data_IF_430564725144
#
_entry.id   IF_430564725144
#
_cell.length_a   1.000
_cell.length_b   1.000
_cell.length_c   1.000
_cell.angle_alpha   90.00
_cell.angle_beta   90.00
_cell.angle_gamma   90.00
#
_symmetry.space_group_name_H-M   'P 1'
#
loop_
_entity.id
_entity.type
_entity.pdbx_description
1 polymer ?
#
# COMPACT_ATOMS: atom_id res chain seq x y z
N UNK A 1 -13.83 0.13 -8.38
CA UNK A 1 -12.75 1.11 -7.91
C UNK A 1 -12.13 1.84 -9.28
N UNK A 2 -12.47 2.99 -9.32
CA UNK A 2 -11.77 3.62 -10.50
C UNK A 2 -10.01 3.67 -10.37
N UNK A 3 -9.22 2.91 -11.31
CA UNK A 3 -7.95 2.98 -11.30
C UNK A 3 -7.73 4.28 -12.05
N UNK A 4 -8.38 5.53 -12.30
CA UNK A 4 -8.00 6.89 -12.33
C UNK A 4 -8.27 7.98 -11.40
N UNK A 5 -8.83 7.38 -10.29
CA UNK A 5 -9.13 8.37 -9.28
C UNK A 5 -7.67 8.51 -7.60
N UNK A 6 -6.51 7.27 -8.32
CA UNK A 6 -5.53 7.17 -7.66
C UNK A 6 -5.37 6.34 -6.59
N UNK A 7 -4.41 5.70 -6.42
CA UNK A 7 -4.73 4.64 -5.16
C UNK A 7 -3.03 5.37 -4.25
N UNK A 8 -3.48 5.05 -2.83
CA UNK A 8 -2.31 5.27 -1.98
C UNK A 8 -1.88 4.39 -1.68
N UNK A 9 -0.99 3.87 -0.89
CA UNK A 9 -0.08 3.03 0.13
C UNK A 9 0.44 3.53 1.36
N UNK A 10 -0.26 3.17 2.51
CA UNK A 10 0.03 3.72 3.81
C UNK A 10 0.88 2.78 4.52
N UNK A 11 1.52 3.27 5.33
CA UNK A 11 2.53 2.33 5.85
C UNK A 11 2.75 3.79 7.46
N UNK A 12 3.42 3.11 8.92
CA UNK A 12 3.08 3.95 9.75
C UNK A 12 4.88 3.31 9.61
N UNK A 13 5.96 4.57 10.46
CA UNK A 13 6.70 4.79 10.87
C UNK A 13 8.03 5.17 9.13
N UNK A 14 9.03 4.64 9.00
CA UNK A 14 10.42 5.65 7.55
C UNK A 14 9.69 4.93 6.55
N UNK A 15 8.66 4.69 6.39
CA UNK A 15 8.54 4.09 4.82
C UNK A 15 9.19 3.09 4.92
N UNK A 16 9.98 2.40 5.00
CA UNK A 16 10.81 1.33 4.11
C UNK A 16 9.83 0.18 3.98
N UNK A 17 8.76 0.10 4.74
CA UNK A 17 7.79 -1.29 4.37
C UNK A 17 6.89 -0.62 3.19
N UNK A 18 6.55 0.17 3.14
CA UNK A 18 6.25 0.89 1.56
C UNK A 18 6.87 -0.03 0.21
N UNK A 19 7.73 -0.25 0.33
CA UNK A 19 8.80 -0.52 -0.57
C UNK A 19 8.75 -1.80 -0.81
N UNK A 20 9.92 -2.16 0.54
CA UNK A 20 10.16 -4.27 1.00
C UNK A 20 8.52 -4.59 1.35
N UNK A 21 8.75 -5.87 0.45
CA UNK A 21 7.56 -6.54 0.92
C UNK A 21 8.31 -7.45 2.15
N UNK A 22 7.25 -7.39 3.34
CA UNK A 22 7.44 -8.27 4.22
C UNK A 22 6.98 -9.35 4.33
N UNK A 23 7.02 -10.70 4.34
CA UNK A 23 6.12 -11.64 4.28
C UNK A 23 5.25 -11.61 5.50
N UNK A 24 5.31 -11.11 6.34
CA UNK A 24 4.34 -11.21 8.17
C UNK A 24 3.50 -9.78 7.99
N UNK A 25 3.63 -8.99 7.68
CA UNK A 25 3.26 -7.55 7.55
C UNK A 25 2.33 -6.95 6.22
N UNK A 26 1.44 -6.40 6.44
CA UNK A 26 1.23 -5.68 4.97
C UNK A 26 0.84 -4.18 5.24
N UNK A 27 1.00 -3.87 4.11
CA UNK A 27 0.78 -2.00 3.83
C UNK A 27 -0.90 -1.47 3.58
N UNK A 28 -1.52 -0.74 3.84
CA UNK A 28 -2.87 -0.10 3.68
C UNK A 28 -2.81 0.23 2.75
N UNK A 29 -3.41 -0.40 1.58
CA UNK A 29 -4.05 0.12 -0.09
C UNK A 29 -5.20 0.74 -0.30
N UNK A 30 -5.52 2.26 -0.21
CA UNK A 30 -6.67 2.75 -0.32
C UNK A 30 -6.76 3.16 -1.97
N UNK A 31 -8.19 3.13 -2.21
CA UNK A 31 -8.39 3.47 -3.58
C UNK A 31 -9.22 5.27 -3.10
N UNK A 32 -8.62 5.96 -4.10
CA UNK A 32 -9.32 7.17 -3.31
C UNK A 32 -10.55 7.78 -3.94
N UNK A 33 -11.27 6.89 -4.63
CA UNK A 33 -12.65 7.36 -5.10
C UNK A 33 -13.59 6.16 -3.93
N UNK A 34 -13.05 5.30 -3.06
CA UNK A 34 -13.64 4.61 -2.48
C UNK A 34 -12.80 4.41 -1.15
N UNK A 35 -12.23 5.36 -0.42
CA UNK A 35 -11.07 5.19 0.78
C UNK A 35 -11.55 3.90 1.70
N UNK A 36 -12.73 4.02 1.94
CA UNK A 36 -12.94 3.23 3.24
C UNK A 36 -12.82 1.55 2.57
N UNK A 37 -13.30 1.34 1.35
CA UNK A 37 -13.25 0.35 0.83
C UNK A 37 -12.12 -0.60 1.82
N UNK A 38 -12.61 -2.08 1.73
CA UNK A 38 -11.80 -3.10 2.54
C UNK A 38 -12.21 -4.14 1.65
N UNK A 39 -11.27 -5.53 1.36
CA UNK A 39 -11.47 -6.52 0.86
C UNK A 39 -11.83 -7.30 2.02
N UNK A 40 -11.43 -7.18 3.29
CA UNK A 40 -11.96 -7.76 4.34
C UNK A 40 -12.77 -6.67 5.62
N UNK A 41 -13.97 -8.04 5.69
CA UNK A 41 -15.13 -7.63 6.20
C UNK A 41 -15.52 -7.66 7.57
N UNK A 42 -14.42 -8.59 8.20
CA UNK A 42 -14.48 -9.05 9.63
C UNK A 42 -13.16 -8.58 10.18
N UNK A 43 -13.45 -8.62 11.49
CA UNK A 43 -12.23 -8.12 12.63
C UNK A 43 -11.19 -8.89 12.80
N UNK A 44 -11.35 -10.16 12.54
CA UNK A 44 -10.33 -11.06 12.80
C UNK A 44 -9.49 -11.31 11.25
N UNK A 45 -9.99 -10.85 10.30
CA UNK A 45 -9.26 -10.21 8.05
C UNK A 45 -8.66 -8.94 8.47
N UNK A 46 -8.94 -8.41 8.98
CA UNK A 46 -8.80 -7.06 9.05
C UNK A 46 -7.09 -6.75 9.75
N UNK A 47 -7.49 -7.57 10.85
CA UNK A 47 -6.13 -7.83 11.81
C UNK A 47 -5.16 -8.38 11.28
N UNK A 48 -5.42 -9.57 10.07
CA UNK A 48 -4.43 -10.56 9.71
C UNK A 48 -3.88 -9.35 8.12
N UNK A 49 -4.62 -8.95 8.09
CA UNK A 49 -4.39 -8.26 6.54
C UNK A 49 -3.86 -6.71 7.27
N UNK A 50 -3.12 -6.25 8.41
CA UNK A 50 -3.04 -4.69 9.00
C UNK A 50 -1.42 -4.89 9.09
N UNK A 51 -0.84 -3.57 9.08
CA UNK A 51 0.57 -3.32 9.29
C UNK A 51 0.75 -3.23 11.42
N UNK A 52 1.47 -4.32 11.49
CA UNK A 52 1.68 -4.14 13.03
C UNK A 52 3.07 -4.15 13.44
N UNK A 53 4.08 -4.15 12.28
CA UNK A 53 5.26 -3.49 12.73
C UNK A 53 5.93 -2.21 12.06
N UNK A 54 6.54 -1.57 12.80
CA UNK A 54 7.34 -0.44 12.25
C UNK A 54 9.13 -0.39 12.19
N UNK A 55 9.16 0.17 11.48
CA UNK A 55 10.77 0.75 11.53
C UNK A 55 10.80 2.22 11.57
N UNK A 56 12.10 2.63 12.80
CA UNK A 56 12.15 3.98 13.28
C UNK A 56 13.09 4.40 13.37
N UNK A 57 13.95 5.73 13.64
CA UNK A 57 14.81 5.68 14.17
C UNK A 57 15.27 5.60 15.11
N UNK A 58 16.85 5.20 16.06
CA UNK A 58 16.90 5.17 17.24
C UNK A 58 17.90 6.71 17.36
N UNK A 59 17.20 7.23 17.75
CA UNK A 59 18.06 8.99 17.97
C UNK A 59 18.84 8.59 19.29
N UNK A 60 19.03 7.23 20.33
CA UNK A 60 20.05 7.54 21.20
C UNK A 60 21.25 6.95 20.49
N UNK A 61 21.17 5.85 20.03
CA UNK A 61 21.98 4.85 19.15
C UNK A 61 22.23 5.14 17.36
N UNK A 62 22.77 4.33 17.10
CA UNK A 62 22.94 4.67 15.92
C UNK A 62 22.30 3.35 14.48
N UNK A 63 20.88 3.57 14.18
CA UNK A 63 20.72 2.92 13.19
C UNK A 63 19.22 2.81 13.34
N UNK A 64 18.31 2.04 12.79
CA UNK A 64 16.77 1.68 12.38
C UNK A 64 16.87 0.61 12.82
N UNK A 65 15.68 0.63 14.16
CA UNK A 65 15.15 -0.28 14.62
C UNK A 65 13.50 -0.70 14.22
N UNK A 66 13.73 -1.83 14.57
CA UNK A 66 12.28 -3.00 13.83
C UNK A 66 11.69 -3.50 14.69
N UNK A 67 9.93 -3.31 15.34
CA UNK A 67 9.74 -3.87 16.21
C UNK A 67 8.05 -3.55 15.72
N UNK A 68 7.10 -4.20 16.98
CA UNK A 68 5.96 -4.21 17.14
C UNK A 68 5.58 -2.68 17.36
N UNK A 69 4.44 -2.58 16.30
CA UNK A 69 3.93 -0.54 16.47
C UNK A 69 3.79 -0.71 18.17
N UNK A 70 3.41 -1.93 18.55
CA UNK A 70 2.35 -1.23 19.97
C UNK A 70 3.84 -1.44 21.23
N UNK A 71 4.68 -1.85 20.88
CA UNK A 71 5.71 -1.96 21.63
C UNK A 71 6.34 -0.30 21.80
N UNK A 72 7.26 -0.13 20.42
CA UNK A 72 7.40 1.28 20.03
C UNK A 72 6.64 2.28 20.11
N UNK A 73 5.23 2.01 20.24
CA UNK A 73 4.80 3.37 21.11
C UNK A 73 4.55 3.41 22.60
N UNK A 74 4.62 2.67 22.93
CA UNK A 74 4.15 2.09 24.11
C UNK A 74 3.91 3.25 25.21
N UNK A 75 5.36 3.68 25.09
CA UNK A 75 5.57 5.41 26.33
C UNK A 75 5.12 6.49 25.82
N UNK A 76 5.13 6.36 24.27
CA UNK A 76 4.55 7.74 23.73
C UNK A 76 3.10 7.91 23.67
N UNK A 77 2.62 9.19 24.76
CA UNK A 77 1.64 9.53 25.01
C UNK A 77 0.95 10.30 23.57
N UNK A 78 1.40 10.66 23.08
CA UNK A 78 1.63 11.69 22.31
C UNK A 78 1.45 11.21 20.58
N UNK A 79 1.59 9.90 20.49
CA UNK A 79 1.06 9.06 19.28
C UNK A 79 -0.07 8.96 18.97
N UNK A 80 -0.34 9.54 18.26
CA UNK A 80 -2.00 9.74 17.88
C UNK A 80 -2.86 8.35 17.39
N UNK A 81 -3.22 7.50 18.48
CA UNK A 81 -3.74 6.36 18.36
C UNK A 81 -5.03 6.33 17.14
N UNK A 82 -5.72 7.22 17.81
CA UNK A 82 -7.33 7.05 17.10
C UNK A 82 -7.07 7.72 15.88
N UNK A 83 -5.96 8.78 15.09
CA UNK A 83 -6.03 7.95 13.59
C UNK A 83 -5.32 7.29 13.07
N UNK A 84 -4.71 6.12 13.55
CA UNK A 84 -4.00 5.03 12.77
C UNK A 84 -3.99 3.43 12.96
N UNK A 85 -4.97 3.87 14.55
CA UNK A 85 -5.34 2.29 15.05
C UNK A 85 -6.78 2.40 15.00
N UNK A 86 -7.68 0.82 15.06
CA UNK A 86 -9.11 0.70 15.39
C UNK A 86 -9.13 0.49 16.88
N UNK A 87 -9.97 0.85 17.09
CA UNK A 87 -10.73 1.02 18.63
C UNK A 87 -10.40 -0.41 19.35
N UNK A 88 -9.22 -0.58 20.52
CA UNK A 88 -9.21 -1.33 21.08
C UNK A 88 -9.76 -1.98 21.49
N UNK A 89 -9.58 -3.54 21.29
CA UNK A 89 -9.71 -4.34 21.89
C UNK A 89 -8.96 -5.15 22.95
N UNK A 90 -9.41 -4.73 24.28
CA UNK A 90 -8.45 -5.11 25.34
C UNK A 90 -8.02 -6.35 25.44
N UNK A 91 -8.18 -7.37 24.94
CA UNK A 91 -7.63 -9.05 24.67
C UNK A 91 -6.66 -8.88 23.28
N UNK A 92 -6.67 -7.81 22.36
CA UNK A 92 -5.90 -8.46 21.75
C UNK A 92 -4.68 -7.15 21.08
N UNK A 93 -3.70 -7.28 20.95
CA UNK A 93 -2.70 -6.28 20.85
C UNK A 93 -3.12 -4.82 19.66
N UNK A 94 -2.86 -3.94 19.88
CA UNK A 94 -3.26 -3.15 18.65
C UNK A 94 -2.98 -3.28 17.49
N UNK A 95 -3.36 -3.08 16.20
CA UNK A 95 -2.88 -2.79 14.74
C UNK A 95 -3.43 -1.89 14.15
N UNK A 96 -2.13 -1.59 13.02
CA UNK A 96 -2.53 -0.12 12.25
C UNK A 96 -3.59 -0.59 11.02
N UNK A 97 -4.51 0.62 11.51
CA UNK A 97 -5.46 0.82 9.85
C UNK A 97 -5.67 1.55 9.47
N UNK A 98 -5.21 2.98 9.54
CA UNK A 98 -5.47 4.39 9.01
C UNK A 98 -6.75 4.61 8.78
N UNK A 99 -7.83 3.94 9.42
CA UNK A 99 -9.50 4.57 9.72
C UNK A 99 -9.40 5.69 9.97
N UNK A 100 -8.92 6.17 11.23
CA UNK A 100 -9.09 7.64 11.76
C UNK A 100 -8.26 8.63 10.98
N UNK A 101 -7.05 8.18 10.28
CA UNK A 101 -6.85 9.25 9.02
C UNK A 101 -8.13 9.14 7.70
N UNK A 102 -8.03 7.68 7.34
CA UNK A 102 -8.93 7.83 6.02
C UNK A 102 -10.20 8.62 6.32
N UNK A 103 -11.15 8.61 7.51
CA UNK A 103 -12.36 9.03 7.86
C UNK A 103 -12.21 10.34 7.94
N UNK A 104 -11.01 10.95 8.67
CA UNK A 104 -10.93 12.39 8.69
C UNK A 104 -10.93 13.20 7.36
N UNK A 105 -11.98 13.05 6.47
CA UNK A 105 -11.85 13.30 5.17
C UNK A 105 -10.82 14.04 4.38
N UNK A 106 -10.17 15.14 5.23
CA UNK A 106 -9.62 16.49 4.72
C UNK A 106 -8.08 16.09 4.04
N UNK A 107 -7.70 14.64 4.75
CA UNK A 107 -6.61 13.38 4.38
C UNK A 107 -6.67 13.28 2.34
N UNK A 108 -7.96 12.55 2.69
CA UNK A 108 -7.93 12.04 1.49
C UNK A 108 -8.61 12.88 0.19
N UNK A 109 -8.99 14.23 0.51
CA UNK A 109 -9.14 15.06 -0.30
C UNK A 109 -7.98 16.07 -0.47
N UNK A 110 -7.28 16.15 0.34
CA UNK A 110 -5.48 16.77 -0.33
C UNK A 110 -4.92 15.70 -1.06
N UNK A 111 -5.19 14.78 -0.59
CA UNK A 111 -4.31 13.95 -1.88
C UNK A 111 -4.88 13.61 -3.37
N UNK A 112 -6.35 13.68 -3.34
CA UNK A 112 -7.07 13.81 -4.43
C UNK A 112 -6.76 14.98 -5.13
N UNK A 113 -6.35 16.29 -4.51
CA UNK A 113 -5.84 17.51 -5.09
C UNK A 113 -4.46 17.73 -5.35
N UNK A 114 -3.20 17.58 -4.79
CA UNK A 114 -2.02 17.16 -5.15
C UNK A 114 -1.77 15.99 -6.43
N UNK A 115 -2.63 15.20 -6.17
CA UNK A 115 -2.59 14.17 -7.28
C UNK A 115 -2.94 15.02 -9.00
N UNK A 116 -4.52 15.67 -8.75
CA UNK A 116 -4.85 16.35 -9.70
C UNK A 116 -4.34 17.52 -10.12
N UNK A 117 -3.43 18.28 -9.87
CA UNK A 117 -2.42 19.54 -9.65
C UNK A 117 -0.85 18.83 -10.32
N UNK A 118 -0.80 18.20 -9.75
CA UNK A 118 0.41 17.57 -10.03
C UNK A 118 0.16 16.74 -11.66
N UNK A 119 -1.13 15.81 -11.86
CA UNK A 119 -0.90 15.03 -13.05
C UNK A 119 -1.35 16.04 -14.39
N UNK A 120 -2.02 16.83 -13.89
CA UNK A 120 -1.94 18.23 -15.48
C UNK A 120 -0.70 18.76 -15.16
N UNK A 121 0.15 19.51 -14.03
CA UNK A 121 1.28 19.96 -14.40
C UNK A 121 1.93 18.99 -15.49
N UNK A 122 1.95 17.73 -15.38
CA UNK A 122 3.04 16.81 -16.10
C UNK A 122 2.35 16.56 -16.99
N UNK A 123 0.94 16.53 -17.17
CA UNK A 123 0.17 16.05 -18.41
C UNK A 123 0.35 14.48 -18.55
N UNK A 124 0.82 13.82 -17.72
CA UNK A 124 0.89 12.72 -17.68
C UNK A 124 0.50 11.88 -16.24
N UNK A 125 -0.18 10.71 -16.17
CA UNK A 125 -0.24 9.89 -14.38
C UNK A 125 1.13 10.26 -13.87
N UNK A 126 0.96 10.44 -12.67
CA UNK A 126 2.46 10.44 -11.80
C UNK A 126 2.20 9.40 -10.50
N UNK A 127 3.09 9.30 -10.25
CA UNK A 127 3.56 8.72 -9.07
C UNK A 127 4.19 9.37 -8.28
N UNK A 128 3.83 9.63 -6.54
CA UNK A 128 4.46 10.13 -5.95
C UNK A 128 5.02 9.05 -4.60
N UNK A 129 5.93 9.59 -3.80
CA UNK A 129 6.05 9.64 -2.69
C UNK A 129 6.02 10.60 -1.57
N UNK A 130 5.27 10.35 -0.61
CA UNK A 130 5.13 11.79 0.45
C UNK A 130 5.11 10.73 2.31
N UNK A 131 5.22 12.36 2.96
CA UNK A 131 5.57 11.86 4.30
C UNK A 131 4.53 12.72 5.05
N UNK A 132 3.46 11.74 6.02
CA UNK A 132 2.40 12.55 6.75
C UNK A 132 3.27 12.39 8.18
N UNK A 133 2.88 13.89 8.42
CA UNK A 133 3.94 14.24 10.11
C UNK A 133 2.24 14.67 10.94
N UNK A 134 1.85 14.11 11.49
CA UNK A 134 0.86 14.45 12.80
C UNK A 134 1.71 15.36 13.76
N UNK A 135 0.33 16.51 13.59
CA UNK A 135 1.33 17.14 14.49
C UNK A 135 0.12 17.07 15.96
N UNK A 136 0.41 18.08 16.98
CA UNK A 136 -1.17 17.82 18.23
C UNK A 136 -1.87 18.11 17.48
N UNK A 137 -3.30 17.77 18.26
CA UNK A 137 -4.54 17.79 18.13
C UNK A 137 -5.17 17.81 16.26
N UNK A 138 -4.77 16.47 15.72
CA UNK A 138 -4.96 16.12 14.88
C UNK A 138 -4.89 16.49 13.50
N UNK A 139 -4.41 17.63 13.80
CA UNK A 139 -3.33 18.22 12.43
C UNK A 139 -1.86 17.31 11.84
N UNK A 140 -2.36 17.81 10.50
CA UNK A 140 -1.15 17.34 10.31
C UNK A 140 -0.41 18.01 8.80
N UNK A 141 0.66 17.71 8.57
CA UNK A 141 1.09 17.82 7.26
C UNK A 141 2.13 16.75 6.13
N UNK A 142 1.51 17.26 5.53
CA UNK A 142 1.69 16.05 3.71
C UNK A 142 2.78 17.21 3.64
N UNK A 143 4.45 16.15 3.56
CA UNK A 143 5.37 16.48 2.76
C UNK A 143 5.72 15.86 1.65
N UNK A 144 6.14 16.32 0.21
CA UNK A 144 6.09 15.76 -1.05
C UNK A 144 7.16 15.17 -1.32
N UNK A 145 8.08 13.89 -1.34
CA UNK A 145 9.05 13.97 -1.20
C UNK A 145 9.47 13.15 -2.81
N UNK A 146 8.92 13.11 -3.17
CA UNK A 146 9.07 12.79 -4.63
C UNK A 146 8.19 12.68 -5.80
N UNK A 147 8.19 13.12 -7.09
CA UNK A 147 7.46 12.94 -8.29
C UNK A 147 8.18 12.20 -9.19
N UNK A 148 7.21 11.56 -9.80
CA UNK A 148 7.61 10.88 -11.23
C UNK A 148 6.31 10.45 -12.16
N UNK A 149 6.70 10.66 -13.34
CA UNK A 149 5.65 10.02 -14.55
C UNK A 149 5.53 8.90 -13.83
N UNK A 150 4.21 8.12 -13.64
CA UNK A 150 3.97 6.74 -13.86
C UNK A 150 4.54 6.42 -15.22
N UNK A 151 4.88 5.27 -15.28
CA UNK A 151 5.47 4.57 -16.48
C UNK A 151 3.99 3.47 -16.60
N UNK A 152 3.35 3.89 -17.12
CA UNK A 152 2.43 3.37 -17.33
C UNK A 152 2.61 3.08 -18.95
N UNK A 153 2.84 1.55 -18.59
CA UNK A 153 3.06 0.49 -20.00
C UNK A 153 1.75 0.79 -20.62
N UNK A 154 1.34 1.18 -21.36
CA UNK A 154 0.40 1.49 -22.23
C UNK A 154 -0.55 -0.09 -22.35
N UNK A 155 -1.76 0.16 -21.06
CA UNK A 155 -2.63 -0.97 -21.65
C UNK A 155 -3.69 -1.06 -22.79
N UNK A 156 -2.69 -0.88 -23.69
CA UNK A 156 -3.62 -1.16 -24.95
C UNK A 156 -4.01 -2.60 -25.17
N UNK A 157 -5.74 -2.70 -25.18
CA UNK A 157 -6.16 -3.86 -25.45
C UNK A 157 -6.24 -4.89 -24.52
N UNK A 158 -7.46 -5.10 -23.30
CA UNK A 158 -7.34 -6.13 -22.84
C UNK A 158 -7.78 -7.11 -23.55
N UNK A 159 -6.67 -7.93 -23.92
CA UNK A 159 -6.72 -9.19 -24.65
C UNK A 159 -7.14 -10.52 -23.28
N UNK A 160 -8.47 -10.64 -23.53
CA UNK A 160 -8.90 -11.87 -22.84
C UNK A 160 -8.48 -13.15 -23.93
N UNK A 161 -7.11 -13.66 -23.18
CA UNK A 161 -6.29 -14.47 -23.54
C UNK A 161 -7.37 -15.86 -22.93
N UNK A 162 -8.09 -16.53 -23.85
CA UNK A 162 -8.69 -17.96 -23.24
C UNK A 162 -7.87 -18.43 -23.96
N UNK A 163 -6.75 -19.82 -23.23
CA UNK A 163 -6.06 -20.50 -24.08
C UNK A 163 -6.92 -21.70 -24.46
N UNK A 164 -6.96 -21.95 -25.67
CA UNK A 164 -7.84 -22.80 -26.66
C UNK A 164 -7.61 -24.23 -25.50
N UNK A 165 -9.16 -24.81 -25.19
CA UNK A 165 -9.42 -25.97 -24.60
C UNK A 165 -8.46 -27.04 -24.91
N UNK A 166 -8.07 -27.24 -26.03
CA UNK A 166 -7.50 -28.26 -26.58
C UNK A 166 -5.80 -28.33 -26.66
N UNK A 167 -5.36 -27.07 -26.01
CA UNK A 167 -3.92 -27.15 -25.71
C UNK A 167 -3.19 -27.41 -24.49
N UNK A 168 -2.69 -28.52 -24.40
CA UNK A 168 -2.17 -28.63 -22.97
C UNK A 168 -1.30 -27.69 -22.68
N UNK A 169 -1.41 -27.62 -21.08
CA UNK A 169 -0.79 -25.63 -20.67
C UNK A 169 0.33 -26.50 -20.12
N UNK A 170 1.44 -25.89 -20.34
CA UNK A 170 3.06 -26.83 -20.03
C UNK A 170 3.33 -25.90 -18.84
N UNK A 171 2.29 -24.82 -18.07
CA UNK A 171 2.76 -24.52 -16.94
C UNK A 171 1.64 -23.67 -16.15
N UNK A 172 0.76 -24.00 -15.31
CA UNK A 172 -0.25 -23.37 -14.72
C UNK A 172 -0.26 -22.99 -13.31
N UNK A 173 -0.14 -21.75 -12.60
CA UNK A 173 0.09 -21.08 -11.35
C UNK A 173 -1.64 -20.85 -10.82
N UNK A 174 -1.66 -20.69 -9.83
CA UNK A 174 -3.00 -20.42 -8.82
C UNK A 174 -2.01 -19.68 -8.17
N UNK A 175 -2.69 -17.95 -8.31
CA UNK A 175 -2.50 -16.97 -7.29
C UNK A 175 -2.63 -15.39 -7.96
N UNK A 176 -2.27 -14.78 -7.32
CA UNK A 176 -2.24 -13.04 -7.55
C UNK A 176 -0.91 -13.06 -8.79
N UNK A 177 -1.58 -12.74 -9.94
CA UNK A 177 -0.52 -12.30 -10.74
C UNK A 177 -1.13 -11.16 -10.90
N UNK A 178 0.31 -10.28 -11.28
CA UNK A 178 0.09 -8.60 -10.92
C UNK A 178 0.99 -8.23 -12.80
N UNK A 179 -0.25 -7.71 -13.29
CA UNK A 179 0.01 -7.34 -14.97
C UNK A 179 -1.17 -8.18 -15.90
N UNK A 180 -1.25 -7.02 -17.09
CA UNK A 180 -2.24 -7.34 -18.32
C UNK A 180 -2.19 -8.62 -18.45
N UNK A 181 -3.23 -9.65 -18.88
CA UNK A 181 -2.73 -10.93 -19.83
C UNK A 181 -2.57 -10.23 -21.20
N UNK A 182 -1.80 -11.09 -21.70
CA UNK A 182 -0.70 -10.85 -22.82
C UNK A 182 -0.46 -12.25 -23.52
N UNK A 183 -1.01 -11.83 -25.24
CA UNK A 183 0.06 -13.18 -25.91
C UNK A 183 1.14 -12.93 -26.22
N UNK A 184 2.29 -14.01 -26.15
CA UNK A 184 3.58 -13.51 -26.24
C UNK A 184 3.52 -14.69 -27.70
N UNK A 185 4.32 -14.88 -28.61
CA UNK A 185 5.02 -15.69 -29.60
C UNK A 185 6.21 -15.34 -29.50
N UNK A 186 7.18 -16.74 -28.56
CA UNK A 186 8.44 -16.82 -28.50
C UNK A 186 8.60 -17.52 -29.61
N UNK A 187 9.86 -16.86 -30.20
CA UNK A 187 10.95 -18.27 -30.92
C UNK A 187 11.39 -18.84 -30.25
N UNK A 188 11.85 -18.26 -28.61
CA UNK A 188 12.49 -19.25 -27.95
C UNK A 188 11.79 -19.63 -26.51
N UNK A 189 11.64 -20.58 -25.58
CA UNK A 189 11.57 -20.83 -24.38
C UNK A 189 12.69 -21.11 -23.66
N UNK A 190 12.84 -20.64 -22.91
CA UNK A 190 14.18 -21.44 -21.67
C UNK A 190 13.46 -21.60 -20.24
N UNK A 191 13.58 -22.86 -20.03
CA UNK A 191 12.92 -23.06 -18.78
C UNK A 191 13.91 -23.79 -17.82
N UNK A 192 14.31 -23.35 -16.97
CA UNK A 192 15.00 -23.53 -15.86
C UNK A 192 14.52 -24.48 -15.00
N UNK A 193 14.28 -25.41 -14.33
CA UNK A 193 13.70 -26.73 -13.70
C UNK A 193 14.46 -26.30 -11.73
N UNK A 194 13.20 -25.71 -11.36
CA UNK A 194 13.66 -26.04 -9.80
C UNK A 194 14.67 -26.98 -9.68
N UNK A 195 15.63 -27.05 -8.79
CA UNK A 195 16.28 -28.04 -7.97
C UNK A 195 15.36 -29.10 -7.06
N UNK A 196 15.65 -30.57 -7.05
CA UNK A 196 14.37 -30.99 -6.10
C UNK A 196 15.24 -31.03 -5.07
#
# INVERSE_FOLDING_TARGET
IDMQAGVLRLVAGLGTRAVDRADDDYTRLIALNEPELRPDTNFGAIARHAQRRMDVLDLTGSGVITGPFAELTADDADFPRALFTTREQPERPPFLTFDGLIKHGQFVENMKSILGHLQSAYQHPVEIEFALNVRSGESFRINLLQCRPMQVRSVDQRIKAEPPAYVPSLISAQGAVIGPSRIIRPDRIIYVAPDK
#
